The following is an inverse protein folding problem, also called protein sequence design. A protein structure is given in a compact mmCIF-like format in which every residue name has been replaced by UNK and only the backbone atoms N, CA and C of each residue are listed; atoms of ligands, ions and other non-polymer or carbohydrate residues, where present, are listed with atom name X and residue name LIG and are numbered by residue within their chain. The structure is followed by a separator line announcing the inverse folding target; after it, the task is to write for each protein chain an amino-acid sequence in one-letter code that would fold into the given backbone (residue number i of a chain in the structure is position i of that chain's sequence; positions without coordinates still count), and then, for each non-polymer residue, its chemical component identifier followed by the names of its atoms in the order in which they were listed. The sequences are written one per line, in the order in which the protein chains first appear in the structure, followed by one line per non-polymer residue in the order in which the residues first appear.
data_IF_887817468715
#
_entry.id   IF_887817468715
#
_cell.length_a   1.000
_cell.length_b   1.000
_cell.length_c   1.000
_cell.angle_alpha   90.00
_cell.angle_beta   90.00
_cell.angle_gamma   90.00
#
_symmetry.space_group_name_H-M   'P 1'
#
loop_
_entity.id
_entity.type
_entity.pdbx_description
1 polymer ?
#
# COMPACT_ATOMS: atom_id res chain seq x y z
N UNK A 1 -20.71 -17.70 -31.48
CA UNK A 1 -19.11 -17.35 -31.72
C UNK A 1 -19.45 -15.86 -30.34
N UNK A 2 -18.30 -15.63 -30.29
CA UNK A 2 -18.25 -15.01 -28.80
C UNK A 2 -18.63 -13.31 -29.23
N UNK A 3 -18.07 -13.07 -30.38
CA UNK A 3 -18.02 -12.29 -30.95
C UNK A 3 -19.95 -11.35 -31.27
N UNK A 4 -20.36 -12.51 -31.98
CA UNK A 4 -21.70 -12.09 -31.89
C UNK A 4 -22.39 -11.99 -30.41
N UNK A 5 -22.45 -12.75 -29.73
CA UNK A 5 -23.33 -12.61 -28.35
C UNK A 5 -22.49 -11.24 -27.78
N UNK A 6 -21.28 -10.72 -27.79
CA UNK A 6 -21.15 -9.37 -27.59
C UNK A 6 -21.75 -7.77 -28.46
N UNK A 7 -21.79 -8.19 -29.54
CA UNK A 7 -22.49 -7.43 -30.58
C UNK A 7 -24.08 -7.49 -30.62
N UNK A 8 -24.36 -8.42 -30.59
CA UNK A 8 -25.93 -8.59 -30.52
C UNK A 8 -26.75 -8.47 -29.18
N UNK A 9 -26.21 -9.09 -28.19
CA UNK A 9 -26.61 -8.82 -27.00
C UNK A 9 -26.18 -8.05 -25.47
N UNK A 10 -25.04 -8.74 -25.37
CA UNK A 10 -24.06 -7.75 -24.33
C UNK A 10 -24.28 -6.32 -24.61
N UNK A 11 -23.47 -5.98 -25.71
CA UNK A 11 -23.73 -4.13 -26.02
C UNK A 11 -25.02 -3.35 -26.21
N UNK A 12 -26.18 -4.01 -26.11
CA UNK A 12 -27.13 -3.36 -26.30
C UNK A 12 -27.65 -3.46 -25.19
N UNK A 13 -27.14 -4.13 -24.38
CA UNK A 13 -28.46 -4.93 -23.02
C UNK A 13 -27.33 -3.39 -21.99
N UNK A 14 -26.18 -3.81 -22.22
CA UNK A 14 -25.63 -2.70 -21.02
C UNK A 14 -25.40 -1.40 -21.92
N UNK A 15 -25.26 -0.79 -23.05
CA UNK A 15 -26.13 0.34 -23.42
C UNK A 15 -27.75 1.02 -22.76
N UNK A 16 -28.26 -0.07 -22.38
CA UNK A 16 -29.98 0.44 -22.18
C UNK A 16 -29.73 0.66 -20.40
N UNK A 17 -28.67 -0.16 -19.88
CA UNK A 17 -28.90 -0.21 -18.43
C UNK A 17 -27.80 0.90 -17.48
N UNK A 18 -26.56 1.00 -18.74
CA UNK A 18 -25.80 2.18 -18.08
C UNK A 18 -25.52 3.36 -18.07
N UNK A 19 -25.31 4.02 -17.39
CA UNK A 19 -25.52 5.53 -16.98
C UNK A 19 -24.13 5.92 -17.76
N UNK A 20 -24.12 7.72 -18.10
CA UNK A 20 -23.25 8.13 -18.79
C UNK A 20 -21.89 8.06 -18.21
N UNK A 21 -22.22 8.42 -16.43
CA UNK A 21 -21.26 8.58 -15.59
C UNK A 21 -20.41 7.38 -15.14
N UNK A 22 -21.26 6.12 -15.21
CA UNK A 22 -20.64 4.57 -15.27
C UNK A 22 -20.07 4.28 -16.27
N UNK A 23 -19.99 4.90 -17.52
CA UNK A 23 -19.39 4.56 -18.71
C UNK A 23 -18.23 5.54 -18.55
N UNK A 24 -18.03 6.72 -18.00
CA UNK A 24 -17.08 7.39 -17.55
C UNK A 24 -16.06 6.82 -16.73
N UNK A 25 -16.62 6.25 -15.29
CA UNK A 25 -15.74 5.20 -15.07
C UNK A 25 -14.87 4.70 -15.52
N UNK A 26 -15.76 3.56 -15.96
CA UNK A 26 -15.33 2.63 -17.09
C UNK A 26 -14.01 2.80 -17.72
N UNK A 27 -14.17 4.12 -18.97
CA UNK A 27 -13.60 4.56 -19.75
C UNK A 27 -12.25 4.90 -19.02
N UNK A 28 -12.19 5.74 -17.81
CA UNK A 28 -11.01 5.87 -17.05
C UNK A 28 -10.27 4.81 -16.73
N UNK A 29 -11.00 4.07 -16.00
CA UNK A 29 -10.19 2.42 -15.69
C UNK A 29 -9.76 1.97 -17.00
N UNK A 30 -10.48 1.84 -17.98
CA UNK A 30 -9.63 0.77 -19.27
C UNK A 30 -8.63 0.92 -19.81
N UNK A 31 -7.42 2.03 -19.38
CA UNK A 31 -6.79 2.35 -19.49
C UNK A 31 -5.81 1.73 -18.75
N UNK A 32 -5.81 1.00 -17.68
CA UNK A 32 -5.20 0.23 -16.65
C UNK A 32 -4.83 -1.29 -17.35
N UNK A 33 -5.94 -1.70 -18.36
CA UNK A 33 -6.00 -3.15 -19.20
C UNK A 33 -5.85 -2.86 -20.00
N UNK A 34 -5.88 -1.90 -21.06
CA UNK A 34 -5.13 -1.75 -22.13
C UNK A 34 -6.27 -2.25 -23.13
N UNK A 35 -6.12 -1.74 -24.63
CA UNK A 35 -7.00 -2.38 -25.83
C UNK A 35 -6.53 -2.98 -26.48
N UNK A 36 -7.22 -3.67 -27.48
CA UNK A 36 -6.83 -5.06 -28.43
C UNK A 36 -7.35 -4.06 -29.93
N UNK A 37 -6.33 -4.38 -30.40
CA UNK A 37 -6.12 -3.66 -32.32
C UNK A 37 -6.67 -2.08 -31.95
N UNK A 38 -7.14 -1.93 -31.18
CA UNK A 38 -7.11 -0.14 -31.61
C UNK A 38 -6.24 0.98 -31.00
N UNK A 39 -5.91 1.70 -31.37
CA UNK A 39 -5.26 2.84 -30.46
C UNK A 39 -6.07 3.65 -29.50
N UNK A 40 -5.71 4.21 -28.54
CA UNK A 40 -6.78 4.39 -27.10
C UNK A 40 -7.71 5.29 -27.96
N UNK A 41 -8.69 5.38 -27.07
CA UNK A 41 -10.02 6.53 -27.81
C UNK A 41 -9.15 7.53 -26.85
N UNK A 42 -9.94 8.78 -28.09
CA UNK A 42 -9.59 9.85 -27.25
C UNK A 42 -10.39 10.14 -26.01
N UNK A 43 -10.03 10.96 -24.56
CA UNK A 43 -10.77 11.21 -23.57
C UNK A 43 -12.11 11.77 -23.94
N UNK A 44 -12.69 10.86 -23.33
CA UNK A 44 -14.83 11.07 -23.47
C UNK A 44 -15.41 12.29 -22.28
N UNK A 45 -15.94 13.26 -22.15
CA UNK A 45 -16.24 13.91 -21.02
C UNK A 45 -18.05 13.93 -21.68
N UNK A 46 -18.58 13.32 -20.48
CA UNK A 46 -20.00 13.40 -20.91
C UNK A 46 -20.69 14.67 -20.11
N UNK A 47 -21.29 15.00 -20.61
CA UNK A 47 -22.67 15.98 -19.67
C UNK A 47 -23.05 15.39 -18.46
N UNK A 48 -22.67 15.58 -17.46
CA UNK A 48 -22.90 14.71 -16.05
C UNK A 48 -23.93 14.94 -16.02
N UNK A 49 -24.76 14.36 -15.81
CA UNK A 49 -26.36 14.24 -14.84
C UNK A 49 -26.70 13.66 -13.28
N UNK A 50 -25.72 13.39 -13.07
CA UNK A 50 -25.89 13.23 -10.96
C UNK A 50 -24.65 13.58 -10.64
N UNK A 51 -25.62 14.17 -9.35
CA UNK A 51 -24.87 13.95 -7.91
C UNK A 51 -24.36 12.33 -7.30
N UNK A 52 -23.37 11.94 -7.16
CA UNK A 52 -22.63 11.14 -6.47
C UNK A 52 -23.43 10.09 -5.83
N UNK A 53 -24.02 9.10 -6.53
CA UNK A 53 -24.58 7.86 -6.01
C UNK A 53 -24.04 6.87 -6.22
N UNK A 54 -22.69 7.02 -6.08
CA UNK A 54 -21.58 5.65 -6.30
C UNK A 54 -20.77 5.75 -5.12
N UNK A 55 -20.56 6.65 -4.14
CA UNK A 55 -19.72 6.00 -2.92
C UNK A 55 -20.02 5.09 -2.61
N UNK A 56 -18.72 4.45 -2.10
CA UNK A 56 -19.29 2.96 -1.12
C UNK A 56 -19.75 3.32 0.53
N UNK A 57 -20.84 2.80 0.96
CA UNK A 57 -21.66 3.34 1.94
C UNK A 57 -20.84 2.71 3.03
N UNK A 58 -19.76 2.72 3.24
CA UNK A 58 -18.65 3.05 4.38
C UNK A 58 -17.97 4.15 4.44
N UNK A 59 -17.63 4.80 3.12
CA UNK A 59 -17.53 6.13 3.39
C UNK A 59 -18.10 7.56 3.69
N UNK A 60 -19.48 6.73 4.51
CA UNK A 60 -20.18 7.78 5.32
C UNK A 60 -20.76 7.32 6.38
N UNK A 61 -19.85 6.98 7.09
CA UNK A 61 -20.03 6.28 8.62
C UNK A 61 -18.85 6.73 9.07
N UNK A 62 -19.44 7.16 10.36
CA UNK A 62 -18.51 7.80 11.32
C UNK A 62 -16.88 6.95 11.57
N UNK A 63 -15.92 7.39 11.78
CA UNK A 63 -14.82 6.75 11.76
C UNK A 63 -14.03 5.37 10.62
N UNK A 64 -14.94 5.79 9.41
CA UNK A 64 -14.49 5.47 7.87
C UNK A 64 -13.01 6.22 7.99
N UNK A 65 -12.29 5.27 7.63
CA UNK A 65 -10.99 6.01 7.22
C UNK A 65 -11.12 5.85 5.14
N UNK A 66 -11.18 6.95 4.41
CA UNK A 66 -11.29 6.85 3.76
C UNK A 66 -9.94 6.99 2.89
N UNK A 67 -9.64 6.04 1.92
CA UNK A 67 -8.68 5.75 0.55
C UNK A 67 -8.87 5.96 -0.80
N UNK A 68 -7.74 6.17 -1.73
CA UNK A 68 -8.50 6.08 -3.03
C UNK A 68 -8.94 5.30 -3.48
N UNK A 69 -8.51 3.66 -2.99
CA UNK A 69 -9.23 2.70 -3.56
C UNK A 69 -9.92 2.07 -2.76
N UNK A 70 -10.42 2.17 -1.69
CA UNK A 70 -11.55 2.21 -0.81
C UNK A 70 -11.75 3.10 0.49
N UNK A 71 -12.45 2.16 1.69
CA UNK A 71 -12.36 2.95 2.75
C UNK A 71 -12.79 1.46 3.91
N UNK A 72 -12.08 1.74 5.02
CA UNK A 72 -11.74 0.93 5.92
C UNK A 72 -12.22 1.71 6.93
N UNK A 73 -13.04 0.28 7.96
CA UNK A 73 -12.77 0.98 9.59
C UNK A 73 -11.36 0.98 10.32
N UNK A 74 -11.10 1.85 11.69
CA UNK A 74 -9.91 1.56 12.05
C UNK A 74 -9.54 0.12 12.64
N UNK A 75 -10.51 -0.59 13.05
CA UNK A 75 -10.52 -2.03 13.56
C UNK A 75 -9.65 -2.58 12.48
N UNK A 76 -10.87 -2.78 11.30
CA UNK A 76 -10.08 -3.43 9.85
C UNK A 76 -8.62 -2.92 9.25
N UNK A 77 -8.23 -1.57 9.45
CA UNK A 77 -6.63 -1.31 9.05
C UNK A 77 -5.69 -1.53 10.28
N UNK A 78 -5.49 -1.44 11.59
CA UNK A 78 -5.15 -2.25 12.47
C UNK A 78 -4.74 -3.67 12.35
N UNK A 79 -6.22 -4.16 12.42
CA UNK A 79 -6.00 -5.88 11.91
C UNK A 79 -5.11 -6.35 10.74
N UNK A 80 -5.21 -5.47 9.24
CA UNK A 80 -4.67 -5.98 8.43
C UNK A 80 -3.12 -5.61 8.30
N UNK A 81 -2.85 -4.21 9.34
CA UNK A 81 -1.62 -3.94 9.29
C UNK A 81 -0.79 -5.13 10.57
N UNK A 82 -1.17 -5.74 11.63
CA UNK A 82 -0.63 -6.57 12.42
C UNK A 82 -0.82 -7.74 11.73
N UNK A 83 -1.70 -8.43 11.18
CA UNK A 83 -1.61 -9.72 10.03
C UNK A 83 -0.33 -9.92 8.95
N UNK A 84 -0.05 -8.72 8.40
CA UNK A 84 1.31 -8.77 7.10
C UNK A 84 2.58 -9.50 7.62
N UNK A 85 2.88 -10.82 6.75
CA UNK A 85 3.53 -11.41 7.17
C UNK A 85 5.26 -10.49 7.27
N UNK A 86 5.02 -8.92 8.53
CA UNK A 86 6.38 -8.33 8.32
C UNK A 86 6.02 -7.12 9.03
N UNK A 87 7.41 -6.90 10.23
CA UNK A 87 7.08 -5.96 11.15
C UNK A 87 7.31 -4.44 10.45
N UNK A 88 6.03 -3.49 10.80
CA UNK A 88 6.62 -2.34 10.21
C UNK A 88 6.38 -1.42 11.55
N UNK A 89 7.50 -0.20 11.28
CA UNK A 89 7.38 1.07 12.43
C UNK A 89 7.41 2.38 11.04
N UNK A 90 6.63 3.08 11.60
CA UNK A 90 6.72 4.28 11.25
C UNK A 90 7.46 5.64 11.76
N UNK A 91 8.45 6.38 11.30
CA UNK A 91 8.62 7.71 12.09
C UNK A 91 8.41 8.48 10.93
N UNK A 92 7.64 9.71 11.47
CA UNK A 92 7.11 10.72 11.01
C UNK A 92 8.54 11.73 10.34
N UNK A 93 7.97 13.03 9.60
CA UNK A 93 9.12 13.97 9.57
C UNK A 93 9.91 14.64 10.49
N UNK A 94 9.50 14.71 11.93
CA UNK A 94 10.06 15.20 13.23
C UNK A 94 11.02 14.07 13.72
N UNK A 95 11.55 12.82 13.09
CA UNK A 95 11.67 11.81 13.41
C UNK A 95 11.18 11.02 15.07
N UNK A 96 10.07 11.64 14.98
CA UNK A 96 9.29 10.56 16.07
C UNK A 96 8.40 9.86 15.74
N UNK A 97 8.80 8.00 16.35
CA UNK A 97 8.08 7.41 16.17
C UNK A 97 6.23 7.34 16.36
N UNK A 98 5.94 7.22 15.48
CA UNK A 98 4.32 7.53 15.25
C UNK A 98 3.67 5.61 15.19
N UNK A 99 3.79 5.16 14.84
CA UNK A 99 3.31 3.55 14.81
C UNK A 99 4.52 2.36 14.64
N UNK A 100 4.08 1.69 15.22
CA UNK A 100 4.75 0.04 14.80
C UNK A 100 3.45 -1.18 14.35
N UNK A 101 3.72 -1.83 14.01
CA UNK A 101 2.80 -3.07 13.96
C UNK A 101 3.34 -4.24 15.33
N UNK A 102 1.97 -4.52 14.75
CA UNK A 102 1.50 -5.79 16.56
C UNK A 102 1.50 -7.29 16.05
N UNK A 103 2.95 -7.45 15.17
CA UNK A 103 2.17 -8.58 14.78
C UNK A 103 2.58 -9.77 15.75
N UNK A 104 2.55 -10.77 15.32
CA UNK A 104 2.51 -12.11 16.65
C UNK A 104 4.09 -12.46 16.33
N UNK A 105 5.04 -12.68 15.28
CA UNK A 105 6.00 -12.76 15.36
C UNK A 105 7.12 -11.83 15.24
N UNK A 106 7.04 -10.63 15.66
CA UNK A 106 8.09 -9.27 15.58
C UNK A 106 9.72 -10.39 16.24
N UNK A 107 10.17 -9.93 15.05
CA UNK A 107 11.61 -9.85 15.48
C UNK A 107 12.47 -8.87 15.87
N UNK A 108 11.78 -7.62 16.20
CA UNK A 108 12.71 -7.00 17.09
C UNK A 108 11.37 -6.07 18.42
N UNK A 109 11.56 -6.84 19.18
CA UNK A 109 10.30 -6.25 20.66
C UNK A 109 10.48 -4.43 20.44
N UNK A 110 8.96 -4.26 20.69
CA UNK A 110 8.86 -2.78 20.34
C UNK A 110 7.49 -2.75 21.91
N UNK A 111 8.18 -1.91 22.60
CA UNK A 111 7.72 -1.28 23.89
C UNK A 111 6.40 -0.12 23.84
N UNK A 112 5.43 -0.19 23.87
CA UNK A 112 4.58 0.83 24.01
C UNK A 112 5.10 2.48 24.18
N UNK A 113 5.93 1.83 25.07
CA UNK A 113 7.14 3.49 25.23
C UNK A 113 7.92 4.04 24.27
N UNK A 114 7.93 3.15 22.91
CA UNK A 114 8.75 4.05 22.02
C UNK A 114 7.82 4.66 20.95
N UNK A 115 6.53 4.84 21.36
CA UNK A 115 5.31 5.92 20.50
C UNK A 115 5.86 7.22 21.16
N UNK A 116 5.99 8.32 20.22
CA UNK A 116 6.04 9.57 20.64
C UNK A 116 7.76 10.00 20.98
N UNK A 117 8.73 9.29 20.87
CA UNK A 117 10.24 8.96 21.32
C UNK A 117 10.62 9.40 19.99
N UNK A 118 11.40 10.78 19.94
CA UNK A 118 12.75 10.68 19.15
C UNK A 118 13.56 9.47 18.56
N UNK A 119 13.28 9.03 17.21
CA UNK A 119 14.15 7.54 16.70
C UNK A 119 15.70 7.13 17.17
N UNK A 120 16.52 8.19 16.97
CA UNK A 120 17.88 7.78 17.49
C UNK A 120 17.83 7.56 19.14
N UNK A 121 16.50 8.19 20.32
CA UNK A 121 16.89 7.67 21.55
C UNK A 121 16.12 6.22 21.43
N UNK A 122 16.26 5.44 20.83
CA UNK A 122 15.17 4.25 20.64
C UNK A 122 16.58 3.05 20.06
N UNK A 123 17.87 3.70 19.59
CA UNK A 123 18.73 3.22 19.20
C UNK A 123 19.96 3.38 20.01
N UNK A 124 21.31 2.23 19.77
CA UNK A 124 22.54 2.65 20.74
C UNK A 124 23.27 3.54 20.14
N UNK A 125 24.38 4.01 21.09
CA UNK A 125 25.00 5.13 20.56
C UNK A 125 25.59 4.83 19.33
N UNK A 126 26.30 3.86 19.04
CA UNK A 126 26.86 3.40 17.99
C UNK A 126 26.56 3.12 16.65
N UNK A 127 25.00 3.71 16.74
CA UNK A 127 24.44 3.49 15.36
C UNK A 127 23.47 3.97 15.21
N UNK A 128 23.31 5.40 15.75
CA UNK A 128 22.66 6.87 15.88
C UNK A 128 23.02 7.59 14.37
N UNK A 129 24.17 7.74 14.46
CA UNK A 129 24.93 8.93 12.91
C UNK A 129 24.47 7.67 11.85
N UNK A 130 24.24 6.51 12.19
CA UNK A 130 24.03 5.21 10.89
C UNK A 130 22.27 5.78 10.67
N UNK A 131 21.67 5.76 11.36
CA UNK A 131 19.82 5.86 11.24
C UNK A 131 20.01 7.48 11.08
N UNK A 132 20.47 8.82 11.55
CA UNK A 132 20.64 9.99 11.26
C UNK A 132 20.80 9.91 9.42
N UNK A 133 21.96 9.48 9.15
CA UNK A 133 22.29 9.55 7.91
C UNK A 133 21.76 8.93 6.94
N UNK A 134 20.39 7.73 7.12
CA UNK A 134 19.75 7.57 6.26
C UNK A 134 18.52 8.05 6.18
N UNK A 135 17.90 8.86 7.59
CA UNK A 135 17.02 9.70 7.22
C UNK A 135 17.08 11.07 5.95
N UNK A 136 18.75 11.33 6.70
CA UNK A 136 18.65 12.62 5.96
C UNK A 136 18.57 12.22 4.53
N UNK A 137 19.36 11.34 4.29
CA UNK A 137 19.32 11.17 2.37
C UNK A 137 17.72 10.75 2.17
N UNK A 138 16.68 10.58 2.77
CA UNK A 138 16.16 10.39 2.13
C UNK A 138 14.76 12.10 2.30
N UNK A 139 15.16 12.67 3.52
CA UNK A 139 14.89 13.93 3.64
C UNK A 139 15.25 14.40 2.34
N UNK A 140 16.61 14.94 1.95
CA UNK A 140 17.16 15.44 1.13
C UNK A 140 16.93 15.05 -0.66
N UNK A 141 15.90 13.46 -0.61
CA UNK A 141 15.88 13.13 -2.22
C UNK A 141 17.33 12.85 -2.42
N UNK A 142 18.11 12.54 -1.96
CA UNK A 142 19.24 11.72 -2.26
C UNK A 142 19.14 9.70 -2.55
N UNK A 143 18.18 8.93 -1.86
CA UNK A 143 17.57 7.82 -2.15
C UNK A 143 16.37 7.69 -0.99
N UNK A 144 15.72 6.91 -2.03
CA UNK A 144 14.11 6.65 -1.58
C UNK A 144 14.02 5.16 -0.54
N UNK A 145 15.24 4.14 -0.67
CA UNK A 145 15.48 3.32 0.22
C UNK A 145 16.77 3.03 0.62
N UNK A 146 16.76 2.10 1.59
CA UNK A 146 18.26 1.63 2.32
C UNK A 146 17.64 0.01 2.40
N UNK A 147 18.28 -0.89 2.37
CA UNK A 147 18.41 -2.39 2.41
C UNK A 147 19.45 -3.14 3.13
N UNK A 148 19.19 -4.06 4.33
CA UNK A 148 20.35 -4.77 4.85
C UNK A 148 19.73 -5.92 5.68
N UNK A 149 20.76 -6.90 5.61
CA UNK A 149 20.37 -8.53 6.01
C UNK A 149 21.22 -8.76 7.04
N UNK A 150 20.57 -9.44 7.93
CA UNK A 150 21.37 -10.10 9.10
C UNK A 150 21.08 -11.71 9.54
N UNK A 151 21.70 -12.19 10.05
CA UNK A 151 21.47 -13.89 10.66
C UNK A 151 21.37 -13.20 12.08
N UNK A 152 20.13 -13.43 12.71
CA UNK A 152 19.56 -13.25 14.46
C UNK A 152 19.22 -14.60 14.42
N UNK A 153 20.34 -14.92 15.17
CA UNK A 153 19.83 -16.51 16.03
C UNK A 153 19.41 -17.71 14.37
N UNK A 154 17.97 -18.19 14.48
CA UNK A 154 17.71 -19.12 13.79
C UNK A 154 17.19 -18.41 12.59
N UNK A 155 16.91 -16.57 12.44
CA UNK A 155 16.43 -16.04 11.44
C UNK A 155 17.34 -15.67 10.81
N UNK A 156 16.91 -15.48 9.57
CA UNK A 156 17.51 -14.70 8.02
C UNK A 156 16.78 -13.11 7.75
N UNK A 157 16.80 -12.28 8.43
CA UNK A 157 16.14 -10.68 9.10
C UNK A 157 16.62 -9.69 7.70
N UNK A 158 15.62 -9.38 7.26
CA UNK A 158 15.83 -8.55 6.00
C UNK A 158 15.01 -7.35 6.40
N UNK A 159 15.54 -6.14 6.47
CA UNK A 159 15.40 -4.96 6.76
C UNK A 159 15.45 -3.89 6.36
N UNK A 160 14.35 -2.85 5.85
CA UNK A 160 14.27 -1.93 4.66
C UNK A 160 13.90 -0.72 5.20
N UNK A 161 14.50 0.24 4.86
CA UNK A 161 13.88 1.77 5.14
C UNK A 161 13.41 2.50 3.95
N UNK A 162 12.30 3.11 3.38
CA UNK A 162 11.84 3.86 2.73
C UNK A 162 11.51 4.85 3.22
N UNK A 163 11.46 5.78 2.44
CA UNK A 163 11.17 7.37 2.44
C UNK A 163 9.77 7.41 1.80
N UNK A 164 9.08 7.80 2.79
CA UNK A 164 7.28 8.20 2.80
C UNK A 164 7.00 9.22 2.08
N UNK A 165 6.36 9.97 1.02
CA UNK A 165 6.54 11.10 0.47
C UNK A 165 4.49 10.94 -0.15
N UNK A 166 4.19 12.08 0.24
CA UNK A 166 3.12 12.32 -0.38
C UNK A 166 3.02 12.63 -1.97
N UNK A 167 2.55 12.85 -3.05
CA UNK A 167 1.82 12.74 -4.56
C UNK A 167 2.45 14.02 -4.70
N UNK A 168 3.33 14.96 -3.87
CA UNK A 168 4.29 16.50 -4.15
C UNK A 168 5.19 16.24 -4.38
N UNK A 169 5.60 14.69 -3.73
CA UNK A 169 7.16 14.41 -3.25
C UNK A 169 7.54 15.10 -2.06
N UNK A 170 6.61 15.73 -1.15
CA UNK A 170 6.84 15.82 -0.03
C UNK A 170 7.81 14.94 1.20
N UNK A 171 8.34 15.10 1.81
CA UNK A 171 8.73 13.99 2.74
C UNK A 171 8.17 13.80 3.74
N UNK A 172 7.34 13.14 4.26
CA UNK A 172 6.24 12.62 5.29
C UNK A 172 7.13 11.96 6.26
N UNK A 173 7.81 11.51 6.00
CA UNK A 173 8.79 10.18 7.50
C UNK A 173 9.31 9.05 6.61
N UNK A 174 10.10 8.61 7.60
CA UNK A 174 10.54 7.23 7.25
C UNK A 174 9.51 5.95 7.31
N UNK A 175 9.66 4.87 6.49
CA UNK A 175 9.11 3.20 7.24
C UNK A 175 10.10 2.35 7.00
N UNK A 176 10.37 1.48 7.89
CA UNK A 176 11.03 0.86 8.32
C UNK A 176 10.13 -0.89 8.43
N UNK A 177 10.64 -1.56 7.50
CA UNK A 177 9.74 -3.23 7.16
C UNK A 177 10.86 -4.11 7.53
N UNK A 178 10.46 -4.62 8.35
CA UNK A 178 11.28 -6.31 9.29
C UNK A 178 10.77 -7.35 8.88
N UNK A 179 11.54 -8.72 8.03
CA UNK A 179 11.03 -9.93 7.68
C UNK A 179 11.94 -10.74 7.73
N UNK A 180 11.63 -12.32 8.19
CA UNK A 180 12.15 -13.20 8.49
C UNK A 180 12.40 -14.02 6.93
N UNK A 181 13.08 -13.63 5.67
CA UNK A 181 13.41 -14.08 4.93
C UNK A 181 13.36 -15.54 4.72
N UNK A 182 14.17 -16.23 5.60
CA UNK A 182 14.59 -18.20 5.67
C UNK A 182 13.71 -18.51 5.02
N UNK A 183 11.99 -18.36 5.69
CA UNK A 183 11.09 -19.61 4.54
C UNK A 183 10.91 -18.95 3.14
N UNK A 184 11.56 -17.80 2.84
CA UNK A 184 10.45 -17.53 1.76
C UNK A 184 12.13 -18.18 0.71
N UNK A 185 13.18 -17.58 0.92
CA UNK A 185 14.37 -18.46 0.78
C UNK A 185 14.36 -20.05 0.24
N UNK A 186 13.79 -21.06 1.04
CA UNK A 186 13.43 -22.28 0.73
C UNK A 186 12.22 -22.55 0.23
N UNK A 187 11.55 -21.62 -0.45
CA UNK A 187 10.20 -22.23 -1.03
C UNK A 187 11.26 -22.55 -2.90
N UNK A 188 10.94 -23.59 -3.27
CA UNK A 188 11.41 -24.35 -4.49
C UNK A 188 10.13 -24.90 -5.30
N UNK A 189 10.62 -24.92 -6.72
CA UNK A 189 9.45 -25.22 -7.40
C UNK A 189 7.65 -24.69 -7.51
N UNK A 190 6.77 -25.22 -7.85
CA UNK A 190 5.29 -24.47 -7.74
C UNK A 190 4.41 -24.91 -6.66
N UNK A 191 4.02 -24.27 -6.72
CA UNK A 191 2.45 -24.70 -5.86
C UNK A 191 1.41 -23.83 -5.91
N UNK A 192 0.51 -24.21 -7.20
CA UNK A 192 -0.26 -23.74 -7.91
C UNK A 192 -2.05 -23.85 -7.33
N UNK A 193 -2.02 -24.43 -5.92
CA UNK A 193 -3.49 -24.86 -5.34
C UNK A 193 -2.91 -25.06 -4.02
N UNK A 194 -4.33 -24.57 -3.79
CA UNK A 194 -4.19 -24.78 -1.85
C UNK A 194 -4.21 -26.05 -1.28
N UNK A 195 -3.29 -26.40 -0.24
CA UNK A 195 -3.56 -27.68 0.17
C UNK A 195 -4.65 -27.96 1.17
N UNK A 196 -5.11 -28.81 1.19
CA UNK A 196 -6.10 -29.73 2.24
C UNK A 196 -5.19 -29.26 3.90
#
# INVERSE_FOLDING_TARGET
DMISKEEDILLPMVLEVFTDDEWKVIADESKEIGYFLISPPPDWKPASTRTSEGQPEISAQPGAIVLPTGSLHLNELVSMLNTLPVDITFVDKDNIVRYYSEGTERIFPRTKAAIGRRVVDCHPPASVHIVEGIIESFRTGRKDHEDFWIKLGGKYVLIRYFAVRDADGTFLGTLEVTQDIKPLQAITGEKRLVSD
#
